data_IF_974746802287
#
_entry.id   IF_974746802287
#
_cell.length_a   1.000
_cell.length_b   1.000
_cell.length_c   1.000
_cell.angle_alpha   90.00
_cell.angle_beta   90.00
_cell.angle_gamma   90.00
#
_symmetry.space_group_name_H-M   'P 1'
#
loop_
_entity.id
_entity.type
_entity.pdbx_description
1 polymer ?
#
# COMPACT_ATOMS: atom_id res chain seq x y z
N UNK A 1 -15.72 5.53 26.24
CA UNK A 1 -15.33 6.61 26.16
C UNK A 1 -15.54 7.65 24.57
N UNK A 2 -15.56 8.92 24.68
CA UNK A 2 -15.45 9.57 23.79
C UNK A 2 -14.43 9.86 22.89
N UNK A 3 -14.97 9.38 21.49
CA UNK A 3 -13.73 8.99 20.63
C UNK A 3 -13.67 10.44 19.35
N UNK A 4 -12.63 11.06 19.17
CA UNK A 4 -12.53 11.71 18.08
C UNK A 4 -12.34 11.29 16.70
N UNK A 5 -13.07 11.02 15.54
CA UNK A 5 -12.82 10.00 14.39
C UNK A 5 -12.07 11.19 13.57
N UNK A 6 -12.33 12.87 13.76
CA UNK A 6 -11.64 13.59 12.50
C UNK A 6 -11.88 14.77 12.89
N UNK A 7 -10.23 15.95 12.29
CA UNK A 7 -10.12 16.89 12.82
C UNK A 7 -11.53 18.20 13.02
N UNK A 8 -12.80 17.73 12.70
CA UNK A 8 -13.45 18.51 12.13
C UNK A 8 -14.24 18.56 13.75
N UNK A 9 -14.10 17.73 14.42
CA UNK A 9 -15.08 17.27 16.06
C UNK A 9 -13.63 18.23 16.52
N UNK A 10 -12.46 18.47 16.67
CA UNK A 10 -12.26 18.74 17.73
C UNK A 10 -12.67 20.73 16.95
N UNK A 11 -12.45 20.92 15.89
CA UNK A 11 -12.70 21.72 15.46
C UNK A 11 -14.04 22.84 15.95
N UNK A 12 -14.82 21.63 15.89
CA UNK A 12 -16.37 21.87 16.33
C UNK A 12 -16.27 22.39 18.23
N UNK A 13 -15.04 22.04 18.62
CA UNK A 13 -15.17 22.33 20.21
C UNK A 13 -14.12 23.71 20.67
N UNK A 14 -13.58 24.31 19.84
CA UNK A 14 -12.82 25.66 19.70
C UNK A 14 -14.02 26.81 19.08
N UNK A 15 -13.66 28.07 19.96
CA UNK A 15 -14.16 29.05 19.52
C UNK A 15 -14.10 29.61 18.38
N UNK A 16 -13.50 28.88 17.22
CA UNK A 16 -13.54 29.71 16.04
C UNK A 16 -12.36 30.82 15.47
N UNK A 17 -11.92 31.77 16.98
CA UNK A 17 -11.71 32.52 17.08
C UNK A 17 -10.22 33.12 15.84
N UNK A 18 -9.91 31.85 15.41
CA UNK A 18 -7.84 32.02 14.75
C UNK A 18 -7.20 32.85 15.70
N UNK A 19 -6.96 33.26 16.77
CA UNK A 19 -6.41 33.97 18.04
C UNK A 19 -4.89 34.14 17.56
N UNK A 20 -4.39 33.04 17.39
CA UNK A 20 -2.96 32.73 17.09
C UNK A 20 -2.49 32.27 18.70
N UNK A 21 -2.81 31.94 19.57
CA UNK A 21 -2.97 32.24 20.89
C UNK A 21 -2.43 30.60 21.04
N UNK A 22 -2.46 29.79 20.38
CA UNK A 22 -1.90 28.45 20.68
C UNK A 22 -1.08 28.05 19.73
N UNK A 23 0.33 29.02 19.28
CA UNK A 23 0.68 29.20 18.35
C UNK A 23 0.65 28.46 17.21
N UNK A 24 -0.73 28.17 16.28
CA UNK A 24 -1.10 27.84 15.34
C UNK A 24 -1.83 29.12 14.56
N UNK A 25 -2.04 28.58 13.23
CA UNK A 25 -1.77 29.63 12.25
C UNK A 25 -3.77 30.03 12.23
N UNK A 26 -4.43 28.92 12.44
CA UNK A 26 -5.67 29.27 12.16
C UNK A 26 -6.27 28.16 13.65
N UNK A 27 -7.81 28.00 14.07
CA UNK A 27 -8.49 27.23 14.60
C UNK A 27 -8.15 25.32 14.42
N UNK A 28 -8.51 25.98 12.81
CA UNK A 28 -8.54 24.41 11.95
C UNK A 28 -6.92 23.79 11.67
N UNK A 29 -6.17 24.80 11.93
CA UNK A 29 -4.64 24.09 11.75
C UNK A 29 -4.22 23.55 12.99
N UNK A 30 -4.91 23.98 14.35
CA UNK A 30 -4.73 23.53 15.62
C UNK A 30 -5.44 22.50 15.99
N UNK A 31 -6.69 22.56 15.63
CA UNK A 31 -7.47 21.03 15.41
C UNK A 31 -6.63 19.60 14.64
N UNK A 32 -5.96 20.25 13.51
CA UNK A 32 -5.16 18.93 12.96
C UNK A 32 -4.26 19.15 13.26
N UNK A 33 -3.24 19.73 14.26
CA UNK A 33 -2.02 19.61 15.29
C UNK A 33 -2.49 18.89 16.55
N UNK A 34 -3.27 19.22 17.30
CA UNK A 34 -4.43 18.36 17.90
C UNK A 34 -4.45 16.99 17.60
N UNK A 35 -5.47 16.60 16.51
CA UNK A 35 -5.33 15.62 15.70
C UNK A 35 -4.18 14.10 15.73
N UNK A 36 -3.00 15.20 14.96
CA UNK A 36 -1.77 14.75 14.72
C UNK A 36 -0.78 14.53 16.08
N UNK A 37 -1.31 14.28 16.79
CA UNK A 37 -0.50 14.86 18.50
C UNK A 37 0.47 15.31 18.53
N UNK A 38 0.70 16.61 17.05
CA UNK A 38 1.72 17.97 17.65
C UNK A 38 1.47 18.47 18.64
N UNK A 39 0.88 18.76 19.29
CA UNK A 39 -0.14 19.82 20.01
C UNK A 39 -1.18 18.93 21.43
N UNK A 40 -1.21 19.69 22.35
CA UNK A 40 -2.30 18.56 23.52
C UNK A 40 -3.52 19.80 22.77
N UNK A 41 -4.51 18.93 23.35
CA UNK A 41 -5.55 19.73 22.98
C UNK A 41 -5.94 20.95 24.28
N UNK A 42 -5.27 20.91 25.56
CA UNK A 42 -5.30 21.98 26.56
C UNK A 42 -4.73 22.83 26.09
N UNK A 43 -3.78 23.08 24.44
CA UNK A 43 -2.79 24.34 24.39
C UNK A 43 -3.54 25.48 23.70
N UNK A 44 -5.10 25.40 24.15
CA UNK A 44 -5.94 26.27 23.48
C UNK A 44 -6.40 27.00 24.87
N UNK A 45 -6.29 28.28 24.89
CA UNK A 45 -6.53 28.87 26.18
C UNK A 45 -7.88 28.79 26.30
N UNK A 46 -8.98 28.84 25.50
CA UNK A 46 -10.47 29.34 25.25
C UNK A 46 -10.94 27.62 25.28
N UNK A 47 -10.70 26.88 25.56
CA UNK A 47 -11.25 25.63 26.15
C UNK A 47 -11.58 25.51 26.65
N UNK A 48 -12.99 24.89 27.32
CA UNK A 48 -13.40 24.71 28.37
C UNK A 48 -13.13 23.37 29.02
N UNK A 49 -13.07 23.60 30.79
CA UNK A 49 -12.20 22.62 31.48
C UNK A 49 -13.07 21.17 31.19
N UNK A 50 -14.57 21.50 31.04
CA UNK A 50 -15.07 19.86 30.63
C UNK A 50 -14.80 19.11 29.77
N UNK A 51 -14.37 20.09 28.51
CA UNK A 51 -13.56 19.73 27.22
C UNK A 51 -12.66 19.31 27.46
N UNK A 52 -11.63 20.05 28.22
CA UNK A 52 -10.52 19.37 28.60
C UNK A 52 -10.18 17.93 29.40
N UNK A 53 -11.10 17.76 30.66
CA UNK A 53 -11.26 16.57 31.15
C UNK A 53 -12.07 15.49 30.47
N UNK A 54 -12.84 15.47 29.78
CA UNK A 54 -13.29 14.57 28.48
C UNK A 54 -12.25 14.21 27.26
N UNK A 55 -11.68 14.98 26.87
CA UNK A 55 -10.78 14.54 25.83
C UNK A 55 -9.07 15.06 26.43
N UNK A 56 -8.71 15.40 27.12
CA UNK A 56 -7.59 15.08 27.67
C UNK A 56 -6.00 14.58 28.47
N UNK A 57 -7.41 13.39 28.24
CA UNK A 57 -6.33 12.29 28.25
C UNK A 57 -5.64 11.65 27.06
N UNK A 58 -4.96 10.34 27.18
CA UNK A 58 -4.40 10.36 25.65
C UNK A 58 -5.80 10.02 25.28
N UNK A 59 -6.26 10.63 23.94
CA UNK A 59 -7.20 10.35 22.98
C UNK A 59 -7.05 8.88 22.28
N UNK A 60 -7.97 8.27 22.59
CA UNK A 60 -7.96 6.98 22.35
C UNK A 60 -8.50 7.21 20.63
N UNK A 61 -7.10 6.86 20.02
CA UNK A 61 -6.64 7.05 18.65
C UNK A 61 -8.36 6.89 17.72
N UNK A 62 -8.54 7.96 16.95
CA UNK A 62 -8.94 7.17 15.59
C UNK A 62 -8.39 6.63 14.92
N UNK A 63 -8.49 5.06 14.77
CA UNK A 63 -7.64 3.87 14.00
C UNK A 63 -6.53 4.94 12.88
N UNK A 64 -5.36 4.60 13.28
CA UNK A 64 -4.18 5.43 12.11
C UNK A 64 -4.80 4.05 10.71
N UNK A 65 -4.01 4.24 9.76
CA UNK A 65 -4.38 3.74 8.54
C UNK A 65 -3.44 2.26 9.13
N UNK A 66 -2.61 2.12 10.06
CA UNK A 66 -1.53 1.38 10.13
C UNK A 66 -2.57 0.57 11.29
N UNK A 67 -3.47 0.96 12.47
CA UNK A 67 -4.20 0.01 13.36
C UNK A 67 -5.69 -0.66 12.40
N UNK A 68 -6.51 0.15 11.83
CA UNK A 68 -7.46 -0.43 10.74
C UNK A 68 -6.33 -1.57 9.80
N UNK A 69 -5.27 -1.73 9.26
CA UNK A 69 -4.87 -2.40 8.79
C UNK A 69 -4.27 -3.53 10.16
N UNK A 70 -3.74 -3.63 10.69
CA UNK A 70 -3.80 -4.65 11.88
C UNK A 70 -4.69 -5.50 12.38
N UNK A 71 -6.23 -4.82 12.94
CA UNK A 71 -7.01 -5.66 12.92
C UNK A 71 -7.65 -6.25 11.52
N UNK A 72 -7.64 -5.33 10.30
CA UNK A 72 -7.38 -6.53 9.17
C UNK A 72 -6.99 -7.69 8.69
N UNK A 73 -5.53 -7.58 9.45
CA UNK A 73 -4.43 -8.46 9.20
C UNK A 73 -4.91 -9.80 10.07
N UNK A 74 -5.41 -9.60 11.50
CA UNK A 74 -6.04 -10.78 12.45
C UNK A 74 -7.00 -11.23 11.92
N UNK A 75 -7.77 -10.41 11.42
CA UNK A 75 -8.95 -11.18 10.86
C UNK A 75 -8.63 -12.08 9.49
N UNK A 76 -7.73 -11.24 8.97
CA UNK A 76 -7.35 -12.52 7.62
C UNK A 76 -6.68 -14.27 8.69
N UNK A 77 -5.68 -14.02 9.35
CA UNK A 77 -5.41 -14.41 10.06
C UNK A 77 -6.39 -15.53 10.65
N UNK A 78 -7.60 -15.32 10.96
CA UNK A 78 -8.47 -15.68 11.41
C UNK A 78 -9.30 -16.73 10.38
N UNK A 79 -9.37 -16.33 9.42
CA UNK A 79 -9.72 -16.78 8.36
C UNK A 79 -9.12 -17.78 7.89
N UNK A 80 -7.31 -17.29 7.31
CA UNK A 80 -6.59 -18.59 7.60
C UNK A 80 -6.26 -19.81 8.16
N UNK A 81 -6.96 -19.34 9.92
CA UNK A 81 -6.81 -20.82 10.14
C UNK A 81 -8.12 -22.09 10.09
N UNK A 82 -8.97 -21.19 9.54
CA UNK A 82 -10.18 -21.98 8.90
C UNK A 82 -10.11 -22.63 7.55
N UNK A 83 -8.73 -22.66 7.19
CA UNK A 83 -8.75 -23.58 5.71
C UNK A 83 -7.61 -24.26 5.48
N UNK A 84 -7.63 -25.13 5.00
CA UNK A 84 -6.26 -26.27 4.50
C UNK A 84 -5.39 -25.32 3.86
N UNK A 85 -4.48 -24.96 4.17
CA UNK A 85 -3.54 -24.22 4.23
C UNK A 85 -2.58 -24.65 3.33
N UNK A 86 -2.18 -26.07 3.29
CA UNK A 86 -1.14 -27.08 2.25
C UNK A 86 -2.40 -27.09 0.66
N UNK A 87 -3.84 -27.23 0.49
CA UNK A 87 -4.34 -27.39 -0.39
C UNK A 87 -4.18 -25.42 -0.89
N UNK A 88 -3.92 -24.92 -0.44
CA UNK A 88 -4.08 -23.10 -0.55
C UNK A 88 -2.84 -23.01 -0.95
N UNK A 89 -1.40 -23.26 -0.52
CA UNK A 89 -0.34 -23.19 -0.81
C UNK A 89 -0.11 -24.12 -2.43
N UNK A 90 -0.79 -24.89 -2.54
CA UNK A 90 -0.71 -25.60 -4.15
C UNK A 90 -1.13 -24.87 -4.77
N UNK A 91 -2.21 -24.27 -4.53
CA UNK A 91 -3.48 -23.79 -5.74
C UNK A 91 -2.75 -22.34 -6.15
N UNK A 92 -1.90 -21.38 -5.24
CA UNK A 92 -1.44 -20.67 -5.64
C UNK A 92 0.15 -20.89 -5.82
N UNK A 93 0.44 -21.31 -6.35
CA UNK A 93 1.91 -21.83 -7.07
C UNK A 93 3.03 -21.63 -5.10
N UNK A 94 2.80 -21.72 -3.87
CA UNK A 94 3.45 -21.49 -3.30
C UNK A 94 4.04 -22.97 -2.28
N UNK A 95 5.02 -23.17 -1.93
CA UNK A 95 5.60 -24.18 -1.24
C UNK A 95 4.78 -24.51 0.04
N UNK A 96 5.09 -25.74 0.25
CA UNK A 96 4.54 -26.46 1.50
C UNK A 96 5.21 -27.50 2.22
N UNK A 97 5.71 -26.85 3.24
CA UNK A 97 6.59 -27.61 4.08
C UNK A 97 6.65 -27.72 5.28
N UNK A 98 6.89 -28.78 6.54
CA UNK A 98 6.92 -28.76 7.64
C UNK A 98 5.39 -27.73 8.38
N UNK A 99 4.84 -27.91 8.10
CA UNK A 99 3.20 -27.62 8.29
C UNK A 99 3.22 -26.11 7.79
N UNK A 100 3.87 -25.74 7.28
CA UNK A 100 4.08 -24.16 6.90
C UNK A 100 3.91 -23.35 5.38
N UNK A 101 3.25 -22.46 4.90
CA UNK A 101 3.29 -22.17 3.48
C UNK A 101 4.45 -21.19 3.28
N UNK A 102 5.00 -21.31 2.41
CA UNK A 102 6.08 -20.29 1.86
C UNK A 102 5.92 -19.77 0.45
N UNK A 103 5.54 -18.41 0.33
CA UNK A 103 5.23 -17.52 -0.65
C UNK A 103 6.40 -16.70 -1.24
N UNK A 104 6.79 -16.56 -2.23
CA UNK A 104 7.57 -15.45 -2.72
C UNK A 104 6.55 -14.82 -3.01
N UNK A 105 7.47 -12.97 -2.43
CA UNK A 105 7.13 -12.20 -2.29
C UNK A 105 7.94 -10.69 -3.07
N UNK A 106 7.86 -10.83 -4.39
CA UNK A 106 9.24 -9.85 -5.03
C UNK A 106 10.32 -10.42 -5.09
N UNK A 107 10.27 -11.85 -5.37
CA UNK A 107 11.32 -13.12 -4.95
C UNK A 107 12.02 -13.64 -3.56
N UNK A 108 11.23 -12.52 -2.52
CA UNK A 108 11.81 -12.88 -1.08
C UNK A 108 10.58 -14.07 -0.41
N UNK A 109 11.02 -14.41 0.72
CA UNK A 109 10.37 -15.72 1.28
C UNK A 109 9.37 -14.85 2.25
N UNK A 110 7.73 -15.15 2.06
CA UNK A 110 7.28 -15.02 3.18
C UNK A 110 6.23 -16.42 3.74
N UNK A 111 6.76 -16.51 4.93
CA UNK A 111 6.36 -17.82 5.54
C UNK A 111 5.57 -17.65 6.62
N UNK A 112 3.62 -18.76 6.44
CA UNK A 112 3.24 -18.60 7.49
C UNK A 112 2.88 -20.08 8.13
N UNK A 113 2.84 -20.28 9.16
CA UNK A 113 2.68 -21.71 9.87
C UNK A 113 1.15 -21.89 10.18
N UNK A 114 0.88 -22.79 10.66
CA UNK A 114 -0.76 -23.34 10.84
C UNK A 114 -0.81 -22.73 12.18
N UNK A 115 -0.28 -22.07 13.15
CA UNK A 115 -0.66 -20.85 13.82
C UNK A 115 -0.82 -19.65 13.25
N UNK A 116 -0.59 -19.50 12.22
CA UNK A 116 -0.75 -18.03 11.96
C UNK A 116 0.47 -16.75 12.56
N UNK A 117 1.73 -17.78 12.09
CA UNK A 117 2.89 -16.59 12.52
C UNK A 117 3.35 -16.44 11.38
N UNK A 118 4.01 -15.20 11.05
CA UNK A 118 4.34 -14.77 9.84
C UNK A 118 5.82 -15.02 10.33
N UNK A 119 6.82 -15.67 9.51
CA UNK A 119 7.98 -15.09 9.15
C UNK A 119 8.47 -14.48 7.61
N UNK A 120 9.36 -13.68 7.88
CA UNK A 120 9.63 -12.67 5.81
C UNK A 120 11.49 -12.65 6.09
N UNK A 121 11.82 -12.97 5.10
CA UNK A 121 13.40 -12.67 4.41
C UNK A 121 13.18 -10.60 5.00
N UNK A 122 12.20 -10.15 4.50
CA UNK A 122 12.08 -8.83 4.84
C UNK A 122 11.12 -8.08 5.32
N UNK A 123 11.42 -6.72 5.57
CA UNK A 123 10.24 -6.13 6.79
C UNK A 123 8.88 -5.68 5.82
N UNK A 124 8.38 -6.45 6.39
CA UNK A 124 6.71 -6.58 5.31
C UNK A 124 5.85 -5.42 6.35
N UNK A 125 5.27 -4.47 5.93
CA UNK A 125 4.34 -3.61 6.00
C UNK A 125 2.88 -3.80 5.60
N UNK A 126 1.84 -3.27 6.38
CA UNK A 126 0.06 -3.92 5.92
C UNK A 126 -0.27 -3.64 4.36
N UNK A 127 0.62 -2.70 3.95
CA UNK A 127 0.48 -2.78 2.39
C UNK A 127 0.69 -3.77 1.57
N UNK A 128 1.62 -4.55 1.99
CA UNK A 128 2.33 -6.19 1.92
C UNK A 128 1.75 -7.11 2.15
N UNK A 129 1.33 -7.14 3.43
CA UNK A 129 0.32 -8.56 4.53
C UNK A 129 -1.16 -8.42 4.11
N UNK A 130 -1.72 -7.75 3.73
CA UNK A 130 -3.16 -7.80 3.42
C UNK A 130 -3.58 -8.56 1.96
N UNK A 131 -2.54 -7.41 1.07
CA UNK A 131 -3.10 -8.21 -0.19
C UNK A 131 -2.35 -10.14 0.05
N UNK A 132 -1.35 -10.38 0.50
CA UNK A 132 -0.91 -11.76 0.76
C UNK A 132 -1.77 -12.78 1.06
N UNK A 133 -2.37 -11.87 2.08
CA UNK A 133 -3.50 -13.11 2.95
C UNK A 133 -4.14 -13.19 2.17
N UNK A 134 -5.09 -12.12 1.84
CA UNK A 134 -5.87 -12.08 0.42
C UNK A 134 -6.03 -13.19 -0.86
N UNK A 135 -4.39 -13.31 -1.40
CA UNK A 135 -4.41 -14.29 -1.97
C UNK A 135 -4.28 -15.31 -1.36
N UNK A 136 -3.67 -15.41 -0.20
CA UNK A 136 -3.58 -17.40 0.11
C UNK A 136 -5.04 -17.63 0.37
N UNK A 137 -5.70 -16.75 0.59
CA UNK A 137 -7.13 -17.25 1.42
C UNK A 137 -7.80 -17.49 -0.33
N UNK A 138 -7.96 -16.21 -1.18
CA UNK A 138 -9.15 -16.16 -2.13
C UNK A 138 -8.33 -16.17 -3.72
N UNK A 139 -7.20 -16.74 -3.82
CA UNK A 139 -6.62 -16.46 -5.20
C UNK A 139 -6.89 -18.08 -6.03
N UNK A 140 -7.71 -17.52 -6.70
CA UNK A 140 -8.23 -19.05 -7.87
C UNK A 140 -6.96 -20.06 -7.93
N UNK A 141 -5.89 -19.58 -8.10
CA UNK A 141 -4.33 -19.93 -8.42
C UNK A 141 -4.33 -20.15 -10.75
N UNK A 142 -4.88 -19.68 -11.08
CA UNK A 142 -4.89 -19.38 -12.46
C UNK A 142 -3.65 -18.87 -12.37
N UNK A 143 -2.68 -19.29 -13.91
CA UNK A 143 -1.73 -19.05 -14.39
C UNK A 143 -1.69 -17.85 -15.01
N UNK A 144 -0.63 -16.92 -14.96
CA UNK A 144 -0.82 -15.66 -16.22
C UNK A 144 -1.05 -16.26 -17.71
N UNK A 145 -1.12 -15.31 -18.62
CA UNK A 145 -1.23 -15.73 -20.01
C UNK A 145 -0.06 -15.04 -21.19
N UNK A 146 -0.42 -13.85 -20.11
CA UNK A 146 0.69 -12.64 -20.80
C UNK A 146 0.28 -11.77 -21.79
N UNK A 147 -0.92 -11.69 -21.44
CA UNK A 147 -1.97 -10.83 -21.84
C UNK A 147 -2.16 -9.67 -20.97
N UNK A 148 -1.49 -8.15 -21.30
CA UNK A 148 -1.64 -7.20 -20.75
C UNK A 148 -2.43 -6.20 -20.54
N UNK A 149 -3.17 -5.59 -19.74
CA UNK A 149 -4.08 -4.58 -19.13
C UNK A 149 -4.31 -3.85 -18.72
N UNK A 150 -4.37 -2.56 -18.17
CA UNK A 150 -4.25 -1.21 -17.53
C UNK A 150 -5.42 -1.85 -16.50
N UNK A 151 -5.01 -0.93 -15.37
CA UNK A 151 -6.04 -1.09 -14.10
C UNK A 151 -6.95 -0.75 -14.42
N UNK A 152 -7.14 -0.09 -15.43
CA UNK A 152 -8.87 0.81 -15.23
C UNK A 152 -9.45 -0.62 -15.81
N UNK A 153 -8.90 -1.49 -16.62
CA UNK A 153 -9.52 -2.32 -17.55
C UNK A 153 -10.03 -4.06 -16.36
N UNK A 154 -9.26 -3.55 -15.47
CA UNK A 154 -9.35 -4.71 -14.31
C UNK A 154 -10.92 -4.79 -13.72
N UNK A 155 -11.70 -5.77 -12.74
CA UNK A 155 -12.83 -5.69 -12.69
C UNK A 155 -13.16 -4.80 -11.95
N UNK A 156 -13.60 -3.77 -11.76
CA UNK A 156 -13.45 -2.49 -10.72
C UNK A 156 -12.72 -1.79 -10.70
N UNK A 157 -11.84 -1.88 -11.74
CA UNK A 157 -10.67 -1.09 -11.62
C UNK A 157 -11.17 0.96 -12.10
N UNK A 158 -12.39 0.69 -12.98
CA UNK A 158 -12.29 2.07 -13.44
C UNK A 158 -12.74 3.35 -12.73
N UNK A 159 -13.60 2.97 -11.95
CA UNK A 159 -13.94 3.58 -10.68
C UNK A 159 -12.72 4.42 -10.13
N UNK A 160 -11.76 3.55 -9.19
CA UNK A 160 -10.61 4.30 -9.01
C UNK A 160 -9.36 4.59 -9.76
N UNK A 161 -9.21 4.50 -11.26
CA UNK A 161 -8.30 4.93 -11.92
C UNK A 161 -7.35 5.75 -11.99
N UNK A 162 -8.22 6.82 -11.88
CA UNK A 162 -7.89 8.07 -11.41
C UNK A 162 -6.67 8.30 -10.59
N UNK A 163 -7.54 7.58 -8.79
CA UNK A 163 -6.57 7.41 -8.02
C UNK A 163 -5.34 6.39 -7.85
N UNK A 164 -5.41 5.98 -8.62
CA UNK A 164 -4.61 5.09 -8.88
C UNK A 164 -3.21 5.50 -9.93
N UNK A 165 -3.47 6.42 -10.66
CA UNK A 165 -2.57 7.03 -11.15
C UNK A 165 -1.97 7.64 -10.14
N UNK A 166 -2.24 8.95 -9.62
CA UNK A 166 -1.93 9.29 -8.77
C UNK A 166 -1.33 8.89 -7.58
N UNK A 167 -1.36 7.42 -7.04
CA UNK A 167 -0.97 7.47 -5.70
C UNK A 167 -0.16 5.74 -6.43
N UNK A 168 0.39 5.46 -7.47
CA UNK A 168 1.04 4.51 -8.01
C UNK A 168 2.18 4.85 -9.43
N UNK A 169 1.18 5.17 -10.39
CA UNK A 169 2.43 5.33 -11.66
C UNK A 169 2.48 6.98 -11.34
N UNK A 170 2.45 7.67 -11.04
CA UNK A 170 2.79 9.19 -11.04
C UNK A 170 4.23 9.22 -10.26
N UNK A 171 3.71 8.51 -9.34
CA UNK A 171 4.97 8.14 -7.80
C UNK A 171 5.97 7.42 -8.28
N UNK A 172 6.16 6.48 -9.31
CA UNK A 172 6.90 6.11 -9.93
C UNK A 172 7.78 6.36 -10.96
N UNK A 173 6.84 6.85 -11.96
CA UNK A 173 7.49 8.25 -12.68
C UNK A 173 7.82 9.27 -12.83
N UNK A 174 7.65 9.96 -11.32
CA UNK A 174 8.32 11.04 -10.99
C UNK A 174 10.22 10.12 -10.28
N UNK A 175 10.09 8.95 -9.28
CA UNK A 175 11.16 8.65 -9.66
C UNK A 175 12.12 8.45 -10.24
N UNK A 176 11.16 7.43 -11.75
CA UNK A 176 12.08 6.85 -12.95
C UNK A 176 12.59 7.87 -13.59
N UNK A 177 12.49 9.53 -13.85
CA UNK A 177 12.48 10.85 -14.50
C UNK A 177 13.51 10.98 -13.65
N UNK A 178 13.70 11.27 -11.69
CA UNK A 178 14.89 11.54 -11.19
C UNK A 178 15.97 10.59 -11.54
N UNK A 179 15.51 9.27 -11.12
CA UNK A 179 16.84 8.01 -10.44
C UNK A 179 16.41 7.26 -11.43
N UNK A 180 17.95 7.23 -12.25
CA UNK A 180 18.21 6.44 -13.60
C UNK A 180 18.61 5.03 -12.83
N UNK A 181 18.79 4.42 -11.64
CA UNK A 181 19.24 3.20 -11.24
C UNK A 181 17.72 2.76 -10.69
N UNK A 182 16.60 3.56 -10.88
CA UNK A 182 15.43 2.74 -10.36
C UNK A 182 15.48 1.70 -11.13
N UNK A 183 15.65 1.08 -12.48
CA UNK A 183 15.10 -0.05 -13.44
C UNK A 183 16.23 -0.89 -13.05
N UNK A 184 16.93 -0.60 -12.62
CA UNK A 184 18.42 -1.66 -12.06
C UNK A 184 18.26 -2.14 -10.44
N UNK A 185 17.65 -1.33 -9.91
CA UNK A 185 16.94 -1.73 -8.52
C UNK A 185 15.56 -2.82 -8.70
N UNK A 186 14.95 -2.43 -9.72
CA UNK A 186 13.68 -3.24 -10.02
C UNK A 186 14.41 -4.66 -10.17
N UNK A 187 15.88 -4.84 -11.01
CA UNK A 187 16.27 -6.01 -11.50
C UNK A 187 16.86 -6.95 -10.58
N UNK A 188 17.80 -6.29 -9.88
CA UNK A 188 18.38 -6.52 -8.84
C UNK A 188 17.92 -6.96 -7.40
N UNK A 189 17.00 -5.85 -6.79
CA UNK A 189 16.44 -6.01 -5.57
C UNK A 189 14.84 -7.04 -5.62
N UNK A 190 14.28 -7.04 -6.42
CA UNK A 190 13.15 -8.11 -7.19
C UNK A 190 13.12 -8.74 -7.95
N UNK A 191 14.27 -9.40 -8.21
CA UNK A 191 14.27 -10.33 -9.12
C UNK A 191 13.37 -10.12 -10.03
N UNK A 192 13.44 -8.93 -10.66
CA UNK A 192 12.66 -8.08 -11.97
C UNK A 192 13.48 -8.89 -13.25
N UNK A 193 12.51 -8.81 -14.57
CA UNK A 193 13.17 -9.23 -15.23
C UNK A 193 12.51 -8.35 -16.63
N UNK A 194 13.79 -8.07 -17.61
CA UNK A 194 13.77 -7.15 -18.85
C UNK A 194 12.56 -7.99 -19.65
N UNK A 195 12.25 -7.42 -20.60
CA UNK A 195 11.38 -8.15 -21.70
C UNK A 195 11.71 -7.03 -23.02
N UNK A 196 11.13 -7.65 -23.97
CA UNK A 196 10.75 -7.45 -24.93
C UNK A 196 9.35 -7.51 -25.14
N UNK A 197 8.36 -6.32 -24.84
CA UNK A 197 7.04 -6.01 -25.29
C UNK A 197 6.74 -5.91 -26.25
N UNK A 198 5.27 -6.51 -26.45
CA UNK A 198 4.42 -6.05 -27.26
C UNK A 198 4.17 -4.46 -27.26
N UNK A 199 4.48 -3.78 -26.10
CA UNK A 199 3.90 -2.69 -25.68
C UNK A 199 5.24 -2.07 -26.57
N UNK A 200 5.30 -0.92 -27.11
CA UNK A 200 6.57 -0.07 -27.26
C UNK A 200 6.96 0.66 -26.37
N UNK A 201 7.76 0.53 -25.86
CA UNK A 201 8.59 1.63 -24.59
C UNK A 201 10.14 1.52 -23.83
N UNK A 202 10.29 2.48 -23.75
CA UNK A 202 11.65 2.43 -23.74
C UNK A 202 12.50 1.57 -22.96
N UNK A 203 11.28 1.19 -21.92
CA UNK A 203 12.19 0.25 -20.68
C UNK A 203 10.52 -0.86 -20.43
N UNK A 204 11.00 -2.00 -20.32
CA UNK A 204 10.15 -2.79 -20.07
C UNK A 204 10.51 -3.65 -18.63
N UNK A 205 10.05 -4.04 -17.75
CA UNK A 205 10.41 -4.74 -16.92
C UNK A 205 8.66 -5.66 -15.99
N UNK A 206 9.12 -6.84 -15.80
CA UNK A 206 8.51 -7.40 -15.39
C UNK A 206 8.70 -8.47 -14.04
N UNK A 207 7.73 -7.74 -13.31
CA UNK A 207 8.00 -7.83 -11.66
C UNK A 207 7.17 -9.24 -11.31
N UNK A 208 7.49 -9.96 -10.45
CA UNK A 208 6.16 -11.01 -9.61
C UNK A 208 6.24 -10.17 -8.10
N UNK A 209 4.99 -9.65 -7.85
CA UNK A 209 4.83 -9.21 -6.74
C UNK A 209 4.57 -10.61 -5.92
N UNK A 210 3.60 -11.32 -6.37
CA UNK A 210 3.32 -12.95 -5.82
C UNK A 210 3.21 -13.55 -7.11
N UNK A 211 3.40 -15.16 -7.19
CA UNK A 211 4.02 -16.24 -8.08
C UNK A 211 3.22 -16.24 -9.25
N UNK A 212 1.50 -15.90 -8.85
CA UNK A 212 0.89 -15.98 -10.31
C UNK A 212 0.41 -14.62 -10.61
N UNK A 213 0.96 -13.53 -10.14
CA UNK A 213 0.45 -12.40 -10.36
C UNK A 213 1.41 -11.24 -10.47
N UNK A 214 1.97 -11.53 -11.86
CA UNK A 214 2.79 -10.78 -12.62
C UNK A 214 2.54 -8.80 -12.82
N UNK A 215 3.02 -8.19 -12.53
CA UNK A 215 3.28 -7.12 -13.70
C UNK A 215 3.88 -6.16 -14.19
N UNK A 216 3.48 -5.63 -14.77
CA UNK A 216 4.70 -5.33 -15.90
C UNK A 216 4.57 -3.57 -15.78
N UNK A 217 5.81 -2.90 -15.67
CA UNK A 217 6.10 -1.75 -15.52
C UNK A 217 6.62 -0.91 -16.73
N UNK A 218 6.05 -0.03 -17.08
CA UNK A 218 6.80 0.35 -18.80
C UNK A 218 7.06 1.82 -18.54
N UNK A 219 7.98 2.51 -19.10
CA UNK A 219 8.59 3.55 -19.57
C UNK A 219 9.14 4.24 -20.66
N UNK A 220 8.61 5.46 -21.22
CA UNK A 220 8.75 6.09 -22.23
C UNK A 220 9.42 7.42 -21.29
N UNK A 221 10.78 7.60 -22.23
CA UNK A 221 11.07 8.98 -21.83
C UNK A 221 10.98 10.06 -22.63
N UNK A 222 11.20 11.10 -21.92
CA UNK A 222 10.93 12.36 -22.62
C UNK A 222 11.32 12.44 -24.10
N UNK A 223 10.22 12.81 -25.22
CA UNK A 223 10.70 12.31 -26.79
C UNK A 223 10.40 13.57 -27.41
N UNK A 224 10.95 14.42 -28.08
CA UNK A 224 9.96 15.62 -29.07
C UNK A 224 9.59 16.27 -28.66
N UNK A 225 9.25 17.12 -27.06
CA UNK A 225 8.52 17.92 -26.61
C UNK A 225 7.36 17.18 -25.78
N UNK A 226 7.37 15.86 -25.69
CA UNK A 226 6.58 14.84 -24.81
C UNK A 226 7.06 14.70 -23.80
N UNK A 227 6.10 15.50 -22.67
CA UNK A 227 7.01 14.61 -21.25
C UNK A 227 7.06 13.07 -21.27
N UNK A 228 8.08 12.37 -20.47
CA UNK A 228 8.02 11.00 -20.16
C UNK A 228 6.49 10.10 -19.62
N UNK A 229 6.41 8.94 -19.98
CA UNK A 229 5.10 8.50 -19.38
C UNK A 229 5.52 7.34 -18.39
N UNK A 230 5.05 6.84 -17.47
CA UNK A 230 5.28 5.61 -16.84
C UNK A 230 4.14 4.86 -16.99
N UNK A 231 3.44 3.75 -17.05
CA UNK A 231 2.58 2.51 -16.68
C UNK A 231 2.29 1.32 -15.71
N UNK A 232 1.57 1.19 -15.43
CA UNK A 232 1.57 -0.74 -15.07
C UNK A 232 0.71 -1.23 -15.42
N UNK A 233 0.83 -2.33 -15.94
CA UNK A 233 -0.12 -3.20 -16.27
C UNK A 233 -0.03 -4.69 -16.02
N UNK A 234 -1.20 -5.11 -15.89
CA UNK A 234 -1.56 -6.13 -15.18
C UNK A 234 -1.71 -7.27 -16.12
N UNK A 235 -1.73 -8.64 -15.82
CA UNK A 235 -1.90 -10.07 -16.76
C UNK A 235 -3.49 -9.97 -16.76
N UNK A 236 -3.88 -10.37 -17.38
CA UNK A 236 -5.61 -10.52 -17.36
C UNK A 236 -6.40 -11.35 -16.69
N UNK A 237 -5.54 -12.31 -16.02
CA UNK A 237 -5.96 -13.23 -14.92
C UNK A 237 -5.43 -12.51 -13.44
N UNK A 238 -5.03 -11.28 -13.59
CA UNK A 238 -5.14 -10.91 -12.30
C UNK A 238 -6.46 -10.53 -11.21
N UNK A 239 -7.48 -10.06 -11.80
CA UNK A 239 -8.59 -10.35 -11.10
C UNK A 239 -8.66 -11.92 -10.76
N UNK A 240 -8.43 -12.95 -11.24
CA UNK A 240 -8.89 -14.02 -11.05
C UNK A 240 -8.26 -14.36 -9.78
N UNK A 241 -6.89 -14.01 -9.45
CA UNK A 241 -5.91 -14.29 -8.33
C UNK A 241 -5.72 -12.80 -6.76
N UNK A 242 -6.71 -11.63 -7.32
CA UNK A 242 -6.83 -10.83 -6.24
C UNK A 242 -7.41 -9.91 -6.54
N UNK A 243 -8.43 -9.32 -5.44
CA UNK A 243 -9.46 -8.42 -5.96
C UNK A 243 -8.79 -7.09 -6.17
N UNK A 244 -9.71 -6.22 -6.90
CA UNK A 244 -9.14 -4.95 -6.70
C UNK A 244 -8.85 -3.81 -5.76
N UNK A 245 -9.18 -3.93 -4.22
CA UNK A 245 -8.51 -3.36 -3.53
C UNK A 245 -7.03 -4.10 -3.32
N UNK A 246 -6.96 -5.32 -3.17
CA UNK A 246 -5.39 -5.94 -2.84
C UNK A 246 -4.27 -5.21 -3.97
N UNK A 247 -5.00 -5.63 -5.33
CA UNK A 247 -4.20 -4.91 -6.42
C UNK A 247 -3.77 -3.57 -6.13
N UNK A 248 -4.53 -2.51 -6.02
CA UNK A 248 -4.69 -1.20 -5.38
C UNK A 248 -3.59 -1.48 -4.24
N UNK A 249 -3.64 -1.72 -3.53
CA UNK A 249 -3.26 -1.46 -1.94
C UNK A 249 -1.55 -2.31 -2.58
N UNK A 250 -1.58 -3.38 -2.75
CA UNK A 250 0.04 -4.05 -3.38
C UNK A 250 1.04 -2.97 -4.06
N UNK A 251 0.30 -2.43 -5.28
CA UNK A 251 0.73 -1.55 -6.34
C UNK A 251 1.20 -0.09 -5.36
N UNK A 252 0.34 0.69 -4.42
CA UNK A 252 0.47 1.58 -3.37
C UNK A 252 1.81 1.87 -2.53
N UNK A 253 1.94 0.30 -2.08
CA UNK A 253 2.80 -0.01 -1.53
C UNK A 253 4.25 -0.64 -1.97
N UNK A 254 3.81 -0.84 -2.99
CA UNK A 254 5.22 -1.18 -4.46
C UNK A 254 5.59 0.37 -4.53
N UNK A 255 5.04 1.53 -5.19
CA UNK A 255 5.60 2.44 -5.29
C UNK A 255 5.97 3.82 -3.79
N UNK A 256 5.76 3.97 -2.74
CA UNK A 256 5.62 3.81 -1.45
C UNK A 256 7.12 3.48 -1.55
N UNK A 257 7.68 2.18 -1.24
CA UNK A 257 8.54 1.68 -1.08
C UNK A 257 9.98 2.48 -1.69
N UNK A 258 9.54 2.12 -3.42
CA UNK A 258 10.48 3.08 -4.16
C UNK A 258 10.47 4.38 -3.41
N UNK A 259 10.14 4.94 -3.37
CA UNK A 259 10.06 6.42 -2.99
C UNK A 259 10.75 6.67 -1.62
N UNK A 260 10.54 5.71 -0.78
CA UNK A 260 11.58 5.42 0.12
C UNK A 260 12.85 5.19 -0.08
N UNK A 261 13.06 4.20 -0.66
CA UNK A 261 15.08 3.86 -1.61
C UNK A 261 15.21 5.34 -2.28
N UNK A 262 14.59 5.41 -3.27
CA UNK A 262 15.03 6.93 -3.66
C UNK A 262 15.19 7.98 -3.06
N UNK A 263 14.65 8.32 -2.02
CA UNK A 263 15.08 9.66 -1.24
C UNK A 263 15.86 8.90 0.23
N UNK A 264 16.43 7.55 0.27
CA UNK A 264 18.00 6.99 1.02
C UNK A 264 18.99 7.09 0.09
N UNK A 265 19.08 7.07 -1.28
CA UNK A 265 20.16 6.57 -1.97
C UNK A 265 19.98 8.26 -3.33
N UNK A 266 18.82 8.87 -3.10
CA UNK A 266 19.05 9.30 -4.69
C UNK A 266 19.11 11.13 -3.93
N UNK A 267 19.72 11.10 -3.14
CA UNK A 267 20.46 12.37 -2.51
C UNK A 267 21.40 12.47 -1.83
#
# INVERSE_FOLDING_TARGET
>A
MSHINNPMEIFKLLNGSNCKECNEKTCLAFAVAVFKEKKPIHACPYLEKKVIEQYGGAIEKPNTIDEYKAEAIETLKQKISLIDISKAAKRIGAQFYNNKLTVKIFGKNLSIDAKCNISSEIHINAYMMVPVLNYILNGSGKSPNGNWITFRELTGGASRYAHFQQRCEKPLKRIADIYTDLFKDMLEIFDGKKIVSHIDSDISIVLYPLPLFPIMVCYWKPEDGLESSLHIYFDTTSDDNLDIESIYTLSEGFALMFEKIALKHGF
#
